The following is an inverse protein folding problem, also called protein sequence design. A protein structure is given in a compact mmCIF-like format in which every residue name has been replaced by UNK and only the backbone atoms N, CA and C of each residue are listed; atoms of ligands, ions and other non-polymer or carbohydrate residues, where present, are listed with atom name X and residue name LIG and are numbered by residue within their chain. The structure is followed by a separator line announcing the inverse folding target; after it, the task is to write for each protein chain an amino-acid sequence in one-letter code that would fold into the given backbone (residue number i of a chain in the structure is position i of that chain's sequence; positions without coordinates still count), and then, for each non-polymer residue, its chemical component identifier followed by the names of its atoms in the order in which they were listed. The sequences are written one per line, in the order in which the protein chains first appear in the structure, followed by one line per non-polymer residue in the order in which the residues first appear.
data_IF_289779668484
#
_entry.id   IF_289779668484
#
_cell.length_a   1.000
_cell.length_b   1.000
_cell.length_c   1.000
_cell.angle_alpha   90.00
_cell.angle_beta   90.00
_cell.angle_gamma   90.00
#
_symmetry.space_group_name_H-M   'P 1'
#
loop_
_entity.id
_entity.type
_entity.pdbx_description
1 polymer ?
#
# COMPACT_ATOMS: atom_id res chain seq x y z
N UNK A 1 6.15 5.48 12.83
CA UNK A 1 5.41 4.47 12.62
C UNK A 1 3.62 5.14 13.29
N UNK A 2 2.58 4.72 12.20
CA UNK A 2 1.72 4.98 12.96
C UNK A 2 1.16 3.42 13.62
N UNK A 3 0.40 3.70 14.61
CA UNK A 3 -0.36 2.70 15.73
C UNK A 3 -1.44 2.63 15.43
N UNK A 4 -2.04 2.04 14.36
CA UNK A 4 -3.92 1.98 13.71
C UNK A 4 -4.17 0.75 14.61
N UNK A 5 -5.71 1.26 14.92
CA UNK A 5 -6.62 0.24 15.43
C UNK A 5 -6.91 -0.93 14.44
N UNK A 6 -6.83 -2.18 14.67
CA UNK A 6 -7.74 -2.86 13.89
C UNK A 6 -9.16 -3.17 13.33
N UNK A 7 -9.32 -3.29 12.15
CA UNK A 7 -10.60 -3.10 11.91
C UNK A 7 -11.19 -4.42 12.49
N UNK A 8 -11.17 -5.48 12.68
CA UNK A 8 -12.61 -6.38 13.44
C UNK A 8 -13.61 -5.84 12.82
N UNK A 9 -13.64 -5.93 11.15
CA UNK A 9 -15.07 -6.09 10.58
C UNK A 9 -15.54 -4.49 10.20
N UNK A 10 -14.79 -3.79 10.82
CA UNK A 10 -14.52 -2.52 10.45
C UNK A 10 -13.81 -1.66 9.53
N UNK A 11 -13.92 -1.68 7.97
CA UNK A 11 -12.91 -1.24 7.24
C UNK A 11 -12.56 -0.30 7.37
N UNK A 12 -13.15 0.84 7.86
CA UNK A 12 -12.71 2.59 8.29
C UNK A 12 -11.96 2.55 8.59
N UNK A 13 -11.95 1.92 9.75
CA UNK A 13 -11.34 2.19 11.39
C UNK A 13 -9.77 2.11 11.25
N UNK A 14 -9.18 1.60 10.38
CA UNK A 14 -7.58 1.60 10.52
C UNK A 14 -7.37 2.83 9.03
N UNK A 15 -8.18 3.31 8.32
CA UNK A 15 -8.21 3.78 7.46
C UNK A 15 -8.54 5.35 7.81
N UNK A 16 -9.15 5.34 8.47
CA UNK A 16 -9.41 6.95 9.57
C UNK A 16 -8.63 7.42 10.53
N UNK A 17 -7.77 6.33 11.32
CA UNK A 17 -6.35 7.01 11.93
C UNK A 17 -5.09 6.77 11.09
N UNK A 18 -4.87 6.09 9.87
CA UNK A 18 -4.15 6.50 8.89
C UNK A 18 -4.15 8.29 8.33
N UNK A 19 -5.41 8.36 8.03
CA UNK A 19 -6.14 10.23 7.73
C UNK A 19 -5.53 11.05 8.57
N UNK A 20 -5.84 10.29 9.32
CA UNK A 20 -5.79 11.77 11.19
C UNK A 20 -4.22 11.41 11.12
N UNK A 21 -3.47 10.37 11.03
CA UNK A 21 -2.26 10.83 11.40
C UNK A 21 -0.85 11.10 10.08
N UNK A 22 -1.58 11.33 8.70
CA UNK A 22 -1.30 12.22 7.86
C UNK A 22 -1.19 13.33 7.88
N UNK A 23 -2.84 13.88 8.70
CA UNK A 23 -3.63 15.36 8.97
C UNK A 23 -2.49 15.82 10.00
N UNK A 24 -2.18 15.08 11.07
CA UNK A 24 -1.60 15.53 12.00
C UNK A 24 -0.29 15.44 11.52
N UNK A 25 0.87 14.94 10.83
CA UNK A 25 1.90 15.22 10.43
C UNK A 25 2.35 16.34 9.38
N UNK A 26 1.11 16.65 8.31
CA UNK A 26 0.99 18.14 7.95
C UNK A 26 1.11 18.86 8.94
N UNK A 27 0.56 19.26 10.09
CA UNK A 27 -0.21 19.78 11.35
C UNK A 27 1.40 20.65 11.66
N UNK A 28 2.17 19.47 12.18
CA UNK A 28 3.32 19.39 12.87
C UNK A 28 4.47 19.14 11.79
N UNK A 29 4.19 19.86 10.69
CA UNK A 29 5.41 20.12 9.54
C UNK A 29 6.71 21.01 10.15
N UNK A 30 6.34 22.19 10.47
CA UNK A 30 7.07 23.26 11.27
C UNK A 30 7.62 22.57 11.99
N UNK A 31 7.44 22.07 13.13
CA UNK A 31 8.08 21.88 14.44
C UNK A 31 8.69 20.15 13.97
N UNK A 32 8.79 19.40 12.97
CA UNK A 32 9.39 18.22 12.46
C UNK A 32 10.49 18.55 11.24
N UNK A 33 10.39 20.15 10.99
CA UNK A 33 11.41 20.20 10.18
C UNK A 33 10.89 19.63 8.75
N UNK A 34 9.81 19.54 8.20
CA UNK A 34 9.55 18.76 7.27
C UNK A 34 8.65 19.52 6.12
N UNK A 35 8.59 19.06 4.96
CA UNK A 35 7.72 20.20 3.71
C UNK A 35 6.89 19.06 3.94
N UNK A 36 5.22 20.11 4.19
CA UNK A 36 4.02 19.58 4.64
C UNK A 36 3.34 19.11 3.33
N UNK A 37 4.40 19.46 2.31
CA UNK A 37 4.03 19.07 0.44
C UNK A 37 4.48 17.55 -0.19
N UNK A 38 5.09 16.81 0.85
CA UNK A 38 5.93 15.95 0.72
C UNK A 38 5.88 14.97 1.75
N UNK A 39 4.59 14.63 2.11
CA UNK A 39 4.43 14.00 3.50
C UNK A 39 3.57 12.42 2.46
N UNK A 40 4.44 11.35 2.57
CA UNK A 40 4.28 10.04 1.67
C UNK A 40 3.58 8.91 2.68
N UNK A 41 3.02 8.46 2.35
CA UNK A 41 2.81 6.41 3.16
C UNK A 41 3.23 5.92 2.57
N UNK A 42 3.88 5.01 3.32
CA UNK A 42 4.25 3.44 3.61
C UNK A 42 3.84 2.50 3.91
N UNK A 43 3.85 1.40 3.37
CA UNK A 43 3.18 0.05 4.38
C UNK A 43 3.61 -1.44 3.42
N UNK A 44 3.47 -2.42 4.37
CA UNK A 44 4.31 -3.81 4.33
C UNK A 44 2.82 -4.70 4.15
N UNK A 45 2.65 -5.35 3.11
CA UNK A 45 1.55 -6.96 3.71
C UNK A 45 -0.27 -5.89 3.38
N UNK A 46 -0.73 -6.39 4.84
CA UNK A 46 -1.84 -5.70 4.85
C UNK A 46 -1.39 -4.31 5.40
N UNK A 47 -0.13 -3.92 6.02
CA UNK A 47 -0.31 -2.50 6.10
C UNK A 47 -0.03 -1.82 4.43
N UNK A 48 0.44 -2.59 4.12
CA UNK A 48 0.46 -1.82 2.27
C UNK A 48 -0.93 -1.93 1.74
N UNK A 49 -2.24 -3.02 2.15
CA UNK A 49 -3.08 -2.80 1.72
C UNK A 49 -3.55 -1.22 2.64
N UNK A 50 -3.38 -0.81 3.77
CA UNK A 50 -4.21 0.70 3.94
C UNK A 50 -3.07 1.53 3.67
N UNK A 51 -2.32 1.42 3.78
CA UNK A 51 -1.22 2.73 2.96
C UNK A 51 -1.44 2.95 1.31
N UNK A 52 -2.09 1.82 0.46
CA UNK A 52 -2.79 2.06 -0.53
C UNK A 52 -4.44 2.51 -0.57
N UNK A 53 -4.59 2.20 0.22
CA UNK A 53 -6.27 2.62 0.48
C UNK A 53 -7.00 3.96 0.86
N UNK A 54 -5.65 4.66 1.70
CA UNK A 54 -5.22 6.09 2.26
C UNK A 54 -5.70 6.65 0.52
N UNK A 55 -4.15 6.21 -0.61
CA UNK A 55 -3.96 6.77 -1.85
C UNK A 55 -5.14 6.76 -2.61
N UNK A 56 -6.25 5.60 -2.18
CA UNK A 56 -7.40 5.34 -3.45
C UNK A 56 -8.47 6.26 -3.01
N UNK A 57 -8.91 5.92 -1.94
CA UNK A 57 -10.25 5.99 -0.71
C UNK A 57 -9.87 7.44 -0.34
N UNK A 58 -9.18 7.44 0.38
CA UNK A 58 -9.39 8.57 0.99
C UNK A 58 -9.71 9.77 1.03
N UNK A 59 -10.24 10.89 1.33
CA UNK A 59 -10.17 12.45 0.94
C UNK A 59 -8.86 12.94 0.84
N UNK A 60 -8.50 12.94 1.88
CA UNK A 60 -6.52 13.47 2.31
C UNK A 60 -6.25 12.75 1.71
N UNK A 61 -5.16 12.77 0.65
CA UNK A 61 -4.22 12.27 -0.71
C UNK A 61 -3.17 12.60 0.12
N UNK A 62 -1.99 12.05 0.69
CA UNK A 62 -0.34 11.72 0.56
C UNK A 62 0.15 12.07 -0.78
N UNK A 63 1.46 12.91 -0.60
CA UNK A 63 1.90 13.18 -1.66
C UNK A 63 2.43 12.29 -2.41
N UNK A 64 2.81 10.71 -1.90
CA UNK A 64 3.63 9.85 -2.55
C UNK A 64 3.27 8.45 -1.78
N UNK A 65 3.33 6.97 -2.41
CA UNK A 65 3.07 6.14 -2.07
C UNK A 65 4.27 4.71 -2.13
N UNK A 66 4.42 4.24 -1.01
CA UNK A 66 5.70 3.32 -0.97
C UNK A 66 5.02 2.01 -0.33
N UNK A 67 4.43 0.70 -1.74
CA UNK A 67 4.06 -0.30 -1.01
C UNK A 67 5.07 -1.82 -1.17
N UNK A 68 4.91 -2.14 -0.07
CA UNK A 68 6.08 -3.36 -0.27
C UNK A 68 5.52 -4.39 0.27
N UNK A 69 5.17 -5.49 -1.07
CA UNK A 69 4.58 -6.64 -0.73
C UNK A 69 3.00 -6.59 -0.76
N UNK A 70 2.08 -5.48 -1.42
CA UNK A 70 0.68 -5.01 -0.58
C UNK A 70 -0.23 -6.39 -1.22
N UNK A 71 -1.46 -6.67 -0.16
CA UNK A 71 -2.47 -6.53 -0.21
C UNK A 71 -3.51 -5.54 -1.34
N UNK A 72 -3.98 -6.07 -2.15
CA UNK A 72 -4.43 -4.72 -3.70
C UNK A 72 -5.30 -5.61 -3.95
N UNK A 73 -5.68 -7.20 -4.25
CA UNK A 73 -6.86 -7.44 -4.94
C UNK A 73 -8.08 -8.28 -4.02
N UNK A 74 -9.25 -7.94 -4.26
CA UNK A 74 -9.85 -9.18 -3.51
C UNK A 74 -10.83 -10.14 -4.00
N UNK A 75 -9.94 -10.50 -5.66
CA UNK A 75 -10.34 -11.66 -6.53
C UNK A 75 -9.77 -12.79 -5.68
N UNK A 76 -10.27 -13.97 -6.07
CA UNK A 76 -10.16 -15.06 -5.10
C UNK A 76 -9.19 -15.71 -5.11
N UNK A 77 -8.56 -15.61 -6.80
CA UNK A 77 -7.84 -15.78 -7.10
C UNK A 77 -6.08 -15.75 -6.97
N UNK A 78 -6.53 -14.02 -6.12
CA UNK A 78 -5.37 -13.30 -6.10
C UNK A 78 -5.55 -12.67 -4.82
N UNK A 79 -6.32 -13.04 -4.01
CA UNK A 79 -6.58 -11.91 -2.49
C UNK A 79 -5.92 -12.76 -1.15
N UNK A 80 -5.44 -12.14 -0.83
CA UNK A 80 -4.62 -12.40 1.13
C UNK A 80 -5.94 -12.33 1.99
N UNK A 81 -6.79 -14.00 1.53
CA UNK A 81 -8.22 -13.88 2.45
C UNK A 81 -8.40 -13.46 3.89
N UNK A 82 -7.01 -13.94 4.75
CA UNK A 82 -7.17 -13.28 5.64
C UNK A 82 -7.40 -11.61 6.14
N UNK A 83 -6.56 -10.94 5.04
CA UNK A 83 -6.98 -9.47 4.92
C UNK A 83 -8.32 -9.12 5.09
N UNK A 84 -8.80 -10.02 4.11
CA UNK A 84 -10.32 -9.43 3.89
C UNK A 84 -11.54 -9.57 4.95
N UNK A 85 -10.94 -10.84 5.64
CA UNK A 85 -11.75 -11.04 6.96
C UNK A 85 -11.84 -10.31 8.05
N UNK A 86 -10.28 -9.74 8.15
CA UNK A 86 -10.05 -8.60 9.17
C UNK A 86 -10.73 -7.62 8.79
N UNK A 87 -10.88 -7.27 7.30
CA UNK A 87 -11.67 -5.84 7.01
C UNK A 87 -13.35 -5.69 7.75
N UNK A 88 -13.90 -7.09 6.90
CA UNK A 88 -14.66 -7.06 6.10
C UNK A 88 -16.10 -8.11 7.44
N UNK A 89 -15.10 -8.83 8.44
CA UNK A 89 -15.99 -10.13 8.67
C UNK A 89 -15.92 -11.35 8.40
N UNK A 90 -15.64 -12.74 8.68
CA UNK A 90 -15.57 -14.03 8.10
C UNK A 90 -17.10 -13.83 6.99
N UNK A 91 -18.14 -13.36 7.36
CA UNK A 91 -19.66 -13.82 6.44
C UNK A 91 -19.31 -12.84 5.25
N UNK A 92 -18.48 -11.61 5.33
CA UNK A 92 -18.69 -11.13 4.07
C UNK A 92 -17.14 -11.03 2.99
N UNK A 93 -16.24 -11.69 3.64
CA UNK A 93 -14.75 -11.92 2.81
C UNK A 93 -15.10 -12.58 1.69
N UNK A 94 -16.00 -13.58 1.29
CA UNK A 94 -15.86 -14.27 0.41
C UNK A 94 -17.11 -13.88 -0.39
N UNK A 95 -17.99 -12.76 0.46
CA UNK A 95 -19.23 -12.64 -0.81
C UNK A 95 -18.68 -11.25 -2.07
N UNK A 96 -19.41 -10.74 -2.95
CA UNK A 96 -19.21 -9.86 -3.97
C UNK A 96 -18.83 -8.16 -3.06
N UNK A 97 -19.50 -7.97 -2.27
CA UNK A 97 -19.13 -6.88 -1.64
C UNK A 97 -17.12 -6.64 -0.92
N UNK A 98 -16.75 -8.31 -0.96
CA UNK A 98 -15.15 -7.72 -0.85
C UNK A 98 -14.88 -7.37 -1.99
N UNK A 99 -15.44 -7.31 -3.43
CA UNK A 99 -14.76 -6.87 -4.55
C UNK A 99 -14.66 -5.04 -4.41
N UNK A 100 -15.75 -4.44 -3.20
CA UNK A 100 -15.86 -3.03 -3.61
C UNK A 100 -14.39 -2.53 -2.63
N UNK A 101 -13.80 -3.83 -2.39
CA UNK A 101 -12.44 -3.04 -1.21
C UNK A 101 -11.15 -3.64 -2.21
N UNK A 102 -11.05 -4.23 -3.34
CA UNK A 102 -10.41 -4.44 -4.66
C UNK A 102 -9.77 -2.89 -5.00
N UNK A 103 -8.41 -2.81 -4.19
CA UNK A 103 -7.82 -1.42 -4.49
C UNK A 103 -7.40 -0.98 -5.86
N UNK A 104 -6.94 -1.99 -6.36
CA UNK A 104 -6.98 -1.64 -8.16
C UNK A 104 -7.75 -1.27 -9.11
N UNK A 105 -9.44 -1.32 -8.44
CA UNK A 105 -10.30 -0.94 -9.13
C UNK A 105 -10.89 0.79 -8.73
N UNK A 106 -9.95 1.14 -7.55
CA UNK A 106 -10.43 2.35 -7.08
C UNK A 106 -9.34 3.59 -7.21
N UNK A 107 -8.64 3.19 -8.32
CA UNK A 107 -7.17 4.10 -8.84
C UNK A 107 -8.09 5.11 -9.75
N UNK A 108 -7.70 6.60 -9.58
CA UNK A 108 -7.91 7.43 -10.29
C UNK A 108 -6.95 8.16 -10.41
N UNK A 109 -7.02 9.44 -11.35
CA UNK A 109 -6.65 10.29 -11.92
C UNK A 109 -5.23 11.01 -10.21
N UNK A 110 -5.95 11.08 -9.38
CA UNK A 110 -5.98 11.75 -7.92
C UNK A 110 -4.75 10.78 -7.03
N UNK A 111 -4.77 9.56 -7.96
CA UNK A 111 -3.85 8.42 -6.73
C UNK A 111 -2.68 8.96 -6.84
N UNK A 112 -1.77 9.25 -5.76
CA UNK A 112 -0.52 9.92 -6.10
C UNK A 112 0.18 9.06 -6.87
N UNK A 113 1.46 9.50 -6.79
CA UNK A 113 3.02 8.65 -7.58
C UNK A 113 3.41 7.58 -6.30
N UNK A 114 3.66 5.98 -7.10
CA UNK A 114 3.61 5.35 -6.53
C UNK A 114 4.70 4.34 -6.85
N UNK A 115 5.63 4.09 -5.57
CA UNK A 115 6.58 2.79 -5.86
C UNK A 115 6.05 1.24 -5.23
N UNK A 116 6.26 0.46 -5.71
CA UNK A 116 5.75 -0.95 -5.70
C UNK A 116 7.14 -1.69 -5.25
N UNK A 117 7.46 -2.44 -4.50
CA UNK A 117 7.82 -3.28 -4.46
C UNK A 117 7.52 -5.29 -4.24
N UNK A 118 7.57 -6.19 -4.72
CA UNK A 118 7.36 -7.47 -4.52
C UNK A 118 8.75 -8.50 -5.07
N UNK A 119 8.32 -9.89 -4.44
CA UNK A 119 8.93 -10.90 -4.92
C UNK A 119 7.53 -11.82 -5.73
N UNK A 120 8.86 -12.08 -6.89
CA UNK A 120 8.02 -13.20 -7.80
C UNK A 120 7.18 -14.34 -7.50
N UNK A 121 8.08 -15.10 -6.18
CA UNK A 121 7.81 -16.44 -5.31
C UNK A 121 7.30 -16.23 -4.05
N UNK A 122 6.35 -15.12 -3.73
CA UNK A 122 5.78 -14.99 -2.61
C UNK A 122 4.48 -15.85 -2.81
N UNK A 123 4.12 -16.62 -1.76
CA UNK A 123 2.88 -17.65 -1.58
C UNK A 123 2.03 -17.04 -1.03
N UNK A 124 2.08 -15.71 -0.32
CA UNK A 124 1.01 -15.27 1.05
C UNK A 124 0.43 -14.38 0.24
N UNK A 125 1.24 -13.60 -0.71
CA UNK A 125 0.34 -12.64 -0.96
C UNK A 125 0.74 -12.64 -2.79
N UNK A 126 0.26 -13.28 -3.79
CA UNK A 126 0.49 -13.52 -5.16
C UNK A 126 1.37 -11.96 -5.63
N UNK A 127 2.76 -11.83 -6.30
CA UNK A 127 3.51 -10.52 -6.73
C UNK A 127 2.35 -9.86 -7.81
N UNK A 128 1.29 -10.79 -8.58
CA UNK A 128 -0.16 -10.31 -9.36
C UNK A 128 -0.82 -9.28 -8.62
N UNK A 129 -0.81 -8.97 -7.55
CA UNK A 129 -1.27 -7.56 -6.98
C UNK A 129 -0.82 -6.33 -6.99
N UNK A 130 0.34 -6.31 -7.27
CA UNK A 130 1.57 -5.10 -7.08
C UNK A 130 1.58 -4.77 -8.72
N UNK A 131 1.14 -5.55 -9.78
CA UNK A 131 1.25 -6.04 -11.42
C UNK A 131 0.40 -5.36 -11.76
N UNK A 132 -1.10 -5.22 -11.29
CA UNK A 132 -2.70 -5.01 -11.36
C UNK A 132 -2.47 -3.48 -10.71
N UNK A 133 -2.00 -3.60 -9.99
CA UNK A 133 -1.99 -2.01 -8.98
C UNK A 133 -1.36 -1.00 -10.07
N UNK A 134 -0.10 -1.16 -10.46
CA UNK A 134 0.22 -0.70 -11.32
C UNK A 134 0.18 -0.73 -12.40
N UNK A 135 -0.55 -1.68 -12.91
CA UNK A 135 -1.21 -1.20 -14.30
C UNK A 135 -2.31 -0.24 -14.36
N UNK A 136 -3.16 -0.61 -13.34
CA UNK A 136 -3.96 0.38 -13.00
C UNK A 136 -3.84 1.58 -12.86
N UNK A 137 -2.32 2.11 -12.09
CA UNK A 137 -2.00 3.42 -12.17
C UNK A 137 -1.32 4.20 -13.45
N UNK A 138 -0.82 3.32 -14.12
CA UNK A 138 -1.10 3.57 -15.56
C UNK A 138 -1.90 3.87 -16.77
N UNK A 139 -3.08 3.38 -16.69
CA UNK A 139 -4.17 3.19 -17.25
C UNK A 139 -4.78 4.54 -16.67
N UNK A 140 -4.07 5.48 -15.52
CA UNK A 140 -5.16 6.80 -15.22
C UNK A 140 -4.39 7.68 -15.08
N UNK A 141 -2.89 7.29 -15.73
CA UNK A 141 -1.64 8.57 -15.98
C UNK A 141 -1.09 9.06 -15.29
N UNK A 142 -0.97 8.02 -13.80
CA UNK A 142 -0.16 8.16 -12.32
C UNK A 142 1.34 8.08 -12.54
N UNK A 143 1.85 8.77 -12.19
CA UNK A 143 3.67 8.25 -11.74
C UNK A 143 3.72 7.09 -11.36
N UNK A 144 4.47 5.89 -11.56
CA UNK A 144 4.34 4.68 -11.10
C UNK A 144 5.66 4.31 -11.48
N UNK A 145 6.48 3.41 -10.60
CA UNK A 145 7.08 2.50 -10.51
C UNK A 145 7.24 1.01 -9.97
N UNK A 146 7.31 -0.05 -10.84
CA UNK A 146 7.44 -1.68 -10.11
C UNK A 146 8.45 -2.30 -10.13
N UNK A 147 9.19 -2.75 -9.02
CA UNK A 147 10.07 -3.71 -8.99
C UNK A 147 9.88 -5.02 -8.41
N UNK A 148 10.01 -5.98 -9.47
CA UNK A 148 9.51 -7.62 -8.76
C UNK A 148 11.01 -8.33 -8.78
N UNK A 149 11.61 -8.49 -7.02
CA UNK A 149 12.36 -9.49 -7.26
C UNK A 149 12.07 -10.94 -7.58
N UNK A 150 12.93 -11.67 -8.37
CA UNK A 150 13.12 -13.39 -8.74
C UNK A 150 12.85 -14.22 -7.53
N UNK A 151 12.91 -14.15 -6.35
CA UNK A 151 12.95 -14.68 -5.27
C UNK A 151 13.13 -13.72 -3.71
N UNK A 152 12.80 -14.39 -2.61
CA UNK A 152 12.36 -13.67 -1.06
C UNK A 152 11.35 -13.96 -0.16
N UNK A 153 10.07 -14.34 -1.09
CA UNK A 153 8.86 -14.82 -1.01
C UNK A 153 8.50 -13.42 0.10
N UNK A 154 7.60 -13.49 1.05
CA UNK A 154 6.88 -12.43 1.60
C UNK A 154 7.53 -12.40 2.91
N UNK A 155 7.37 -11.13 3.56
CA UNK A 155 7.57 -10.43 5.06
C UNK A 155 9.22 -10.08 5.17
N UNK A 156 9.45 -9.62 3.83
CA UNK A 156 11.04 -9.55 4.18
C UNK A 156 11.47 -7.96 4.71
N UNK A 157 10.48 -7.42 4.68
CA UNK A 157 10.99 -5.89 5.20
C UNK A 157 12.01 -5.38 4.89
N UNK A 158 12.18 -4.80 6.55
CA UNK A 158 14.11 -4.15 6.87
C UNK A 158 14.79 -5.38 7.30
N UNK A 159 14.79 -6.24 7.07
CA UNK A 159 15.72 -7.56 7.30
C UNK A 159 16.79 -7.49 6.05
N UNK A 160 17.74 -7.22 6.78
CA UNK A 160 19.04 -7.03 6.21
C UNK A 160 19.63 -8.31 5.36
N UNK A 161 19.38 -9.51 5.98
CA UNK A 161 19.36 -11.36 5.27
C UNK A 161 19.03 -11.31 3.84
N UNK A 162 17.66 -9.63 3.73
CA UNK A 162 17.25 -10.07 2.38
C UNK A 162 18.07 -9.66 1.18
N UNK A 163 17.70 -10.58 0.24
CA UNK A 163 19.17 -10.97 -0.65
C UNK A 163 19.11 -9.58 -1.65
N UNK A 164 18.03 -8.75 -2.04
CA UNK A 164 17.83 -7.58 -2.36
C UNK A 164 17.60 -6.09 -1.62
N UNK A 165 18.61 -6.35 -0.04
CA UNK A 165 18.02 -5.33 0.97
C UNK A 165 18.63 -4.16 0.16
N UNK A 166 19.91 -4.07 -0.44
CA UNK A 166 20.41 -2.80 -0.39
C UNK A 166 19.88 -2.28 -1.78
N UNK A 167 19.26 -2.86 -3.09
CA UNK A 167 18.76 -3.02 -4.19
C UNK A 167 17.81 -1.69 -3.85
N UNK A 168 16.39 -2.63 -3.17
CA UNK A 168 15.13 -1.60 -2.72
C UNK A 168 15.61 -0.28 -1.95
N UNK A 169 16.28 -0.04 -1.25
CA UNK A 169 16.88 0.80 -0.29
C UNK A 169 17.50 1.72 -1.44
N UNK A 170 18.33 1.29 -2.25
CA UNK A 170 18.63 2.61 -3.73
C UNK A 170 17.78 2.53 -4.44
N UNK A 171 17.15 1.90 -4.89
CA UNK A 171 15.96 2.20 -5.32
C UNK A 171 15.00 3.27 -4.86
N UNK A 172 14.32 2.75 -3.50
CA UNK A 172 13.82 3.88 -3.11
C UNK A 172 14.28 5.16 -2.99
N UNK A 173 15.59 5.40 -2.56
CA UNK A 173 16.03 6.84 -2.70
C UNK A 173 16.09 7.52 -3.95
N UNK A 174 16.68 6.76 -4.75
CA UNK A 174 16.64 7.08 -6.34
C UNK A 174 15.46 7.40 -6.80
N UNK A 175 14.37 6.74 -6.69
CA UNK A 175 12.95 7.36 -6.58
C UNK A 175 12.21 8.43 -5.77
N UNK A 176 12.57 7.97 -4.86
CA UNK A 176 11.94 9.70 -3.64
C UNK A 176 12.60 10.74 -4.46
N UNK A 177 14.27 10.97 -5.20
CA UNK A 177 14.71 12.35 -5.56
C UNK A 177 14.17 12.70 -7.19
N UNK A 178 13.22 11.63 -7.73
CA UNK A 178 12.62 12.16 -8.48
C UNK A 178 11.05 13.13 -8.56
N UNK A 179 10.70 13.18 -7.27
CA UNK A 179 9.31 13.81 -6.64
C UNK A 179 9.54 15.39 -6.01
#
# INVERSE_FOLDING_TARGET
VVKYRLPNGHSEVPRNDADEALRVMREMAAELNIDPAKVGVSGTSAGGYLAGSVGTLSEVKPDFMILYYPVISADADKRHKGTFVQLLGADDADKPVAQEFSLEKKVDARTPPTLLFHCDDDKVVPAVNSALFYQKLKEHGVKATLHIYPSGGHGWGMNPKFRYYDDWQKATLDWLSTL
#
